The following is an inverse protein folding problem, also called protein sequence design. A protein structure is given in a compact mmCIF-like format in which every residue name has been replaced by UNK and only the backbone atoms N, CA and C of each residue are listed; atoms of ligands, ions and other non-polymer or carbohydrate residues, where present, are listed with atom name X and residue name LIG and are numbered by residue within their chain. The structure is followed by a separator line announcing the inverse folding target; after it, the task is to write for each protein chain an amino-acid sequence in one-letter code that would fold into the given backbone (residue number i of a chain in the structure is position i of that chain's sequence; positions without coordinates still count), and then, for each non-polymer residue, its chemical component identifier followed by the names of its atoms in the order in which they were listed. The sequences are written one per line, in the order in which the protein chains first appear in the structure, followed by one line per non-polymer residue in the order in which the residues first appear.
data_IF_642459351633
#
_entry.id   IF_642459351633
#
_cell.length_a   1.000
_cell.length_b   1.000
_cell.length_c   1.000
_cell.angle_alpha   90.00
_cell.angle_beta   90.00
_cell.angle_gamma   90.00
#
_symmetry.space_group_name_H-M   'P 1'
#
loop_
_entity.id
_entity.type
_entity.pdbx_description
1 polymer ?
#
# COMPACT_ATOMS: atom_id res chain seq x y z
N UNK A 1 -14.19 22.55 -18.48
CA UNK A 1 -13.65 21.78 -18.81
C UNK A 1 -12.74 21.16 -18.08
N UNK A 2 -13.58 20.30 -17.08
CA UNK A 2 -13.06 18.49 -16.63
C UNK A 2 -12.22 17.97 -17.32
N UNK A 3 -10.62 18.09 -17.20
CA UNK A 3 -10.03 16.87 -17.33
C UNK A 3 -9.51 16.06 -16.41
N UNK A 4 -10.58 15.56 -15.91
CA UNK A 4 -10.55 14.40 -15.15
C UNK A 4 -10.07 13.08 -15.61
N UNK A 5 -8.83 13.14 -15.61
CA UNK A 5 -7.88 11.76 -15.91
C UNK A 5 -7.18 11.81 -15.37
N UNK A 6 -7.38 11.39 -14.04
CA UNK A 6 -6.73 10.59 -12.67
C UNK A 6 -6.94 8.87 -13.75
N UNK A 7 -5.57 8.64 -14.42
CA UNK A 7 -5.75 7.74 -14.87
C UNK A 7 -5.21 6.61 -13.68
N UNK A 8 -6.64 6.09 -13.10
CA UNK A 8 -6.42 5.04 -11.99
C UNK A 8 -6.03 3.86 -12.71
N UNK A 9 -4.60 3.50 -12.32
CA UNK A 9 -3.99 2.00 -12.48
C UNK A 9 -4.96 0.83 -12.02
N UNK A 10 -5.45 0.97 -10.92
CA UNK A 10 -6.47 -0.16 -10.78
C UNK A 10 -7.43 -0.48 -11.46
N UNK A 11 -8.05 1.21 -12.07
CA UNK A 11 -8.85 1.32 -13.21
C UNK A 11 -8.73 0.37 -14.39
N UNK A 12 -7.82 -0.02 -15.18
CA UNK A 12 -6.76 -0.55 -16.11
C UNK A 12 -6.83 -1.72 -15.79
N UNK A 13 -5.89 -2.18 -14.54
CA UNK A 13 -6.27 -3.69 -14.17
C UNK A 13 -7.33 -4.11 -13.97
N UNK A 14 -8.06 -3.77 -13.68
CA UNK A 14 -9.76 -3.98 -13.61
C UNK A 14 -10.13 -4.41 -14.60
N UNK A 15 -10.06 -3.59 -15.88
CA UNK A 15 -10.56 -3.70 -17.12
C UNK A 15 -9.70 -4.70 -17.96
N UNK A 16 -8.37 -4.76 -17.64
CA UNK A 16 -7.62 -6.22 -18.08
C UNK A 16 -7.82 -7.50 -17.74
N UNK A 17 -8.43 -7.18 -16.55
CA UNK A 17 -8.97 -8.74 -15.88
C UNK A 17 -10.13 -9.41 -15.35
N UNK A 18 -10.94 -8.03 -16.11
CA UNK A 18 -12.78 -8.47 -15.84
C UNK A 18 -13.43 -9.43 -15.60
N UNK A 19 -12.91 -10.61 -17.25
CA UNK A 19 -13.19 -11.80 -17.63
C UNK A 19 -12.37 -13.02 -16.57
N UNK A 20 -11.11 -12.56 -16.18
CA UNK A 20 -10.36 -13.53 -15.01
C UNK A 20 -10.25 -12.92 -13.92
N UNK A 21 -11.17 -13.31 -12.77
CA UNK A 21 -10.84 -13.57 -11.27
C UNK A 21 -9.79 -13.52 -10.74
N UNK A 22 -9.55 -14.90 -11.58
CA UNK A 22 -7.98 -15.41 -9.83
C UNK A 22 -7.16 -14.62 -10.73
N UNK A 23 -7.17 -14.46 -11.80
CA UNK A 23 -5.45 -13.22 -12.42
C UNK A 23 -5.64 -11.90 -11.55
N UNK A 24 -6.82 -11.62 -11.83
CA UNK A 24 -6.97 -10.03 -10.62
C UNK A 24 -6.31 -9.78 -9.48
N UNK A 25 -6.74 -11.42 -8.75
CA UNK A 25 -5.90 -11.57 -7.30
C UNK A 25 -4.68 -11.51 -7.10
N UNK A 26 -3.79 -12.37 -8.35
CA UNK A 26 -2.53 -12.11 -8.23
C UNK A 26 -2.07 -11.01 -8.85
N UNK A 27 -2.63 -10.41 -9.76
CA UNK A 27 -2.26 -8.63 -9.99
C UNK A 27 -2.47 -8.01 -8.99
N UNK A 28 -3.22 -7.99 -8.07
CA UNK A 28 -3.73 -7.39 -6.73
C UNK A 28 -2.62 -7.54 -5.68
N UNK A 29 -2.23 -9.16 -5.74
CA UNK A 29 -1.37 -9.45 -4.76
C UNK A 29 0.15 -9.09 -4.96
N UNK A 30 0.50 -9.10 -6.40
CA UNK A 30 1.83 -8.25 -6.42
C UNK A 30 1.93 -7.03 -6.52
N UNK A 31 0.75 -6.57 -6.52
CA UNK A 31 0.92 -4.46 -5.79
C UNK A 31 1.13 -4.21 -4.73
N UNK A 32 0.09 -5.50 -4.08
CA UNK A 32 -0.04 -5.29 -2.17
C UNK A 32 1.45 -5.38 -1.77
N UNK A 33 2.15 -6.38 -2.35
CA UNK A 33 3.45 -6.63 -1.88
C UNK A 33 5.05 -5.62 -2.68
N UNK A 34 4.32 -4.95 -3.51
CA UNK A 34 5.53 -4.55 -4.46
C UNK A 34 6.33 -5.01 -5.19
N UNK A 35 6.02 -6.24 -5.40
CA UNK A 35 6.75 -7.37 -6.43
C UNK A 35 6.79 -6.68 -7.57
N UNK A 36 7.85 -6.74 -8.40
CA UNK A 36 8.26 -6.03 -9.62
C UNK A 36 7.74 -7.62 -10.48
N UNK A 37 7.89 -7.25 -11.89
CA UNK A 37 8.00 -8.69 -13.49
C UNK A 37 8.93 -7.90 -14.04
N UNK A 38 10.25 -9.11 -14.39
CA UNK A 38 10.60 -8.57 -15.65
C UNK A 38 10.14 -8.84 -16.86
N UNK A 39 11.10 -8.82 -17.84
CA UNK A 39 10.80 -9.14 -19.22
C UNK A 39 10.38 -10.17 -19.38
N UNK A 40 11.12 -11.15 -19.00
CA UNK A 40 10.98 -12.58 -19.28
C UNK A 40 9.95 -13.22 -18.32
N UNK A 41 9.18 -12.19 -17.60
CA UNK A 41 7.71 -12.81 -16.62
C UNK A 41 8.14 -13.10 -15.38
N UNK A 42 9.44 -12.80 -15.10
CA UNK A 42 9.90 -13.46 -13.49
C UNK A 42 9.59 -12.30 -13.01
N UNK A 43 9.06 -13.29 -11.40
CA UNK A 43 8.47 -11.81 -10.30
C UNK A 43 9.39 -12.31 -9.03
N UNK A 44 9.75 -10.82 -8.89
CA UNK A 44 10.96 -10.08 -7.79
C UNK A 44 10.57 -9.86 -6.43
N UNK A 45 10.86 -9.73 -5.29
CA UNK A 45 10.95 -8.73 -4.37
C UNK A 45 12.61 -8.21 -4.08
N UNK A 46 12.48 -7.05 -4.49
CA UNK A 46 13.64 -6.20 -5.07
C UNK A 46 14.63 -7.29 -5.81
N UNK A 47 15.91 -7.95 -5.52
CA UNK A 47 16.70 -8.86 -5.65
C UNK A 47 16.61 -10.42 -5.95
N UNK A 48 15.02 -10.43 -5.31
CA UNK A 48 15.14 -12.09 -4.71
C UNK A 48 13.79 -12.53 -5.41
N UNK A 49 14.39 -13.25 -6.35
CA UNK A 49 13.30 -14.29 -7.53
C UNK A 49 12.20 -14.95 -6.43
N UNK A 50 10.72 -14.61 -6.46
CA UNK A 50 9.39 -15.69 -5.90
C UNK A 50 9.05 -16.63 -7.11
N UNK A 51 8.73 -17.50 -6.32
CA UNK A 51 8.99 -18.90 -7.40
C UNK A 51 6.99 -18.77 -7.80
N UNK A 52 6.98 -18.93 -8.90
CA UNK A 52 5.32 -18.79 -9.35
C UNK A 52 4.11 -19.54 -8.49
N UNK A 53 4.67 -21.04 -8.06
CA UNK A 53 4.32 -22.25 -7.16
C UNK A 53 3.96 -20.83 -5.43
N UNK A 54 4.89 -20.08 -5.07
CA UNK A 54 5.01 -19.58 -3.69
C UNK A 54 3.80 -18.92 -3.48
N UNK A 55 3.54 -18.19 -4.90
CA UNK A 55 3.04 -16.96 -5.41
C UNK A 55 1.30 -17.36 -5.67
N UNK A 56 1.41 -18.36 -6.25
CA UNK A 56 0.04 -19.50 -6.35
C UNK A 56 -0.68 -19.59 -4.89
N UNK A 57 0.09 -20.74 -4.14
CA UNK A 57 0.11 -21.33 -2.50
C UNK A 57 -0.77 -19.83 -2.00
N UNK A 58 0.34 -18.86 -1.75
CA UNK A 58 -0.31 -17.41 -1.05
C UNK A 58 -1.68 -16.92 -1.69
N UNK A 59 -2.04 -16.87 -2.57
CA UNK A 59 -3.61 -16.63 -3.46
C UNK A 59 -5.04 -17.30 -3.30
N UNK A 60 -3.87 -18.65 -3.44
CA UNK A 60 -5.01 -19.88 -3.58
C UNK A 60 -5.18 -20.39 -5.12
N UNK A 61 -4.42 -20.18 -5.89
CA UNK A 61 -4.53 -20.42 -7.71
C UNK A 61 -3.63 -22.03 -8.08
N UNK A 62 -3.91 -21.98 -9.26
CA UNK A 62 -2.88 -23.00 -10.21
C UNK A 62 -1.66 -21.76 -10.25
N UNK A 63 -0.58 -22.53 -10.37
CA UNK A 63 0.87 -21.35 -10.73
C UNK A 63 0.79 -21.60 -12.03
N UNK A 64 0.13 -21.75 -12.76
CA UNK A 64 -0.12 -21.58 -14.50
C UNK A 64 -0.62 -20.42 -14.49
N UNK A 65 -1.86 -20.09 -13.69
CA UNK A 65 -2.43 -18.75 -13.55
C UNK A 65 -1.48 -17.58 -13.38
N UNK A 66 -0.73 -17.97 -12.20
CA UNK A 66 0.45 -16.52 -12.15
C UNK A 66 1.50 -16.29 -13.73
N UNK A 67 1.59 -17.60 -14.12
CA UNK A 67 2.12 -17.00 -15.28
C UNK A 67 1.36 -17.02 -16.19
N UNK A 68 0.26 -16.89 -16.22
CA UNK A 68 -0.77 -16.42 -17.16
C UNK A 68 -0.61 -14.72 -17.19
N UNK A 69 -0.80 -14.51 -15.88
CA UNK A 69 -1.26 -13.48 -15.42
C UNK A 69 0.52 -12.14 -15.87
N UNK A 70 1.52 -12.28 -15.49
CA UNK A 70 2.33 -12.05 -15.66
C UNK A 70 2.68 -11.98 -17.43
N UNK A 71 2.64 -12.62 -18.19
CA UNK A 71 2.50 -12.62 -19.43
C UNK A 71 1.47 -11.37 -19.82
N UNK A 72 -0.05 -11.61 -19.66
CA UNK A 72 -1.09 -11.12 -19.95
C UNK A 72 -0.36 -9.18 -19.63
N UNK A 73 -0.03 -9.22 -18.51
CA UNK A 73 0.65 -7.71 -17.99
C UNK A 73 1.49 -7.60 -18.68
N UNK A 74 2.80 -8.03 -19.23
CA UNK A 74 3.71 -7.88 -20.38
C UNK A 74 2.97 -8.05 -21.45
N UNK A 75 2.21 -8.22 -22.15
CA UNK A 75 1.60 -7.74 -23.20
C UNK A 75 1.06 -6.60 -23.35
N UNK A 76 0.55 -5.63 -22.91
CA UNK A 76 0.42 -4.25 -22.14
C UNK A 76 1.00 -3.91 -22.09
N UNK A 77 1.77 -2.60 -22.97
CA UNK A 77 2.95 -1.90 -22.97
C UNK A 77 2.85 -0.36 -21.50
N UNK A 78 1.28 -0.43 -21.40
CA UNK A 78 1.48 0.26 -20.05
C UNK A 78 1.77 -0.20 -18.58
N UNK A 79 0.75 -1.38 -18.39
CA UNK A 79 0.98 -2.39 -17.53
C UNK A 79 2.60 -2.78 -17.28
N UNK A 80 3.16 -2.97 -18.25
CA UNK A 80 4.58 -3.58 -18.50
C UNK A 80 5.35 -2.33 -17.57
N UNK A 81 5.12 -1.36 -18.07
CA UNK A 81 6.12 -0.03 -18.04
C UNK A 81 5.62 0.00 -16.21
N UNK A 82 4.77 -0.29 -15.89
CA UNK A 82 4.25 0.16 -14.33
C UNK A 82 5.02 -1.02 -13.53
N UNK A 83 4.78 -2.50 -13.95
CA UNK A 83 4.99 -3.43 -13.06
C UNK A 83 6.59 -3.92 -13.26
N UNK A 84 7.32 -3.16 -14.36
CA UNK A 84 8.78 -2.90 -14.25
C UNK A 84 9.31 -2.30 -13.52
N UNK A 85 8.49 -1.25 -12.96
CA UNK A 85 8.99 -0.20 -12.25
C UNK A 85 9.04 0.02 -10.76
N UNK A 86 8.10 -1.02 -10.37
CA UNK A 86 7.74 -1.44 -8.80
C UNK A 86 8.94 -1.67 -8.10
N UNK A 87 8.81 -1.26 -6.72
CA UNK A 87 9.70 -1.71 -5.82
C UNK A 87 8.97 -2.32 -4.42
N UNK A 88 8.98 -2.54 -3.52
CA UNK A 88 8.82 -2.86 -2.13
C UNK A 88 8.90 -1.46 -1.50
N UNK A 89 8.47 -0.87 -1.00
CA UNK A 89 8.55 -0.02 0.15
C UNK A 89 8.99 -0.14 1.22
N UNK A 90 9.66 -1.46 1.42
CA UNK A 90 10.91 -1.82 2.87
C UNK A 90 9.40 -2.07 4.09
N UNK A 91 10.42 -2.82 4.79
CA UNK A 91 9.44 -3.18 5.92
C UNK A 91 8.95 -1.82 6.81
N UNK A 92 7.43 -2.33 7.03
CA UNK A 92 6.44 -1.51 7.54
C UNK A 92 6.55 -2.00 9.17
N UNK A 93 7.25 -1.06 10.18
CA UNK A 93 7.15 -1.18 11.69
C UNK A 93 6.51 -1.36 12.73
N UNK A 94 4.79 -1.00 12.08
CA UNK A 94 3.90 -1.37 13.13
C UNK A 94 4.16 -2.65 13.67
N UNK A 95 3.83 -3.70 13.25
CA UNK A 95 3.04 -4.84 14.39
C UNK A 95 4.89 -4.63 14.98
N UNK A 96 6.46 -4.24 14.98
CA UNK A 96 7.43 -4.71 15.38
C UNK A 96 7.54 -3.20 16.11
N UNK A 97 7.05 -2.30 16.25
CA UNK A 97 6.94 -0.68 16.70
C UNK A 97 7.67 -1.33 18.71
N UNK A 98 6.56 -2.07 19.21
CA UNK A 98 6.67 -2.19 20.59
C UNK A 98 7.82 -2.87 20.94
N UNK A 99 8.78 -3.87 20.31
CA UNK A 99 9.92 -4.29 20.64
C UNK A 99 11.39 -3.37 20.31
N UNK A 100 10.39 -1.83 19.27
CA UNK A 100 11.88 -1.21 19.38
C UNK A 100 11.44 0.45 20.22
N UNK A 101 10.41 0.05 20.88
CA UNK A 101 9.96 1.22 21.70
C UNK A 101 9.46 2.27 21.19
N UNK A 102 8.90 2.31 19.63
CA UNK A 102 8.70 3.13 18.39
C UNK A 102 7.13 3.57 19.04
N UNK A 103 6.62 4.56 18.96
CA UNK A 103 5.19 4.93 19.00
C UNK A 103 4.36 4.89 17.56
N UNK A 104 3.08 4.35 17.35
CA UNK A 104 2.34 3.86 16.45
C UNK A 104 0.81 5.24 16.15
N UNK A 105 0.64 5.71 15.41
CA UNK A 105 -0.40 5.90 15.16
C UNK A 105 -1.16 5.88 14.43
N UNK A 106 -2.60 5.08 14.22
CA UNK A 106 -3.11 4.78 12.98
C UNK A 106 -4.65 5.28 13.03
N UNK A 107 -4.62 6.45 11.58
CA UNK A 107 -5.68 7.39 11.80
C UNK A 107 -6.54 6.72 10.29
N UNK A 108 -7.64 6.26 10.61
CA UNK A 108 -9.03 6.01 10.04
C UNK A 108 -9.26 7.22 9.61
N UNK A 109 -9.43 7.28 8.19
CA UNK A 109 -10.11 9.02 7.71
C UNK A 109 -10.36 8.42 5.85
N UNK A 110 -11.38 9.72 5.89
CA UNK A 110 -11.48 9.60 3.98
C UNK A 110 -10.42 10.18 3.67
N UNK A 111 -9.66 8.87 2.78
CA UNK A 111 -8.61 8.80 2.11
C UNK A 111 -8.76 10.03 0.99
N UNK A 112 -9.83 10.78 0.63
CA UNK A 112 -9.50 11.01 -0.08
C UNK A 112 -9.41 13.21 0.44
N UNK A 113 -9.59 13.43 1.78
CA UNK A 113 -9.55 14.39 2.26
C UNK A 113 -8.23 14.79 2.32
N UNK A 114 -7.53 16.31 1.93
CA UNK A 114 -6.23 16.38 1.95
C UNK A 114 -6.19 16.97 2.81
N UNK A 115 -4.62 16.71 3.33
CA UNK A 115 -4.26 17.68 4.34
C UNK A 115 -4.14 16.83 6.01
N UNK A 116 -4.44 15.56 5.63
CA UNK A 116 -4.46 14.38 7.24
C UNK A 116 -3.00 14.57 7.52
N UNK A 117 -2.30 14.24 6.70
CA UNK A 117 -1.16 13.65 6.88
C UNK A 117 -0.08 14.58 6.92
N UNK A 118 -0.69 16.17 6.87
CA UNK A 118 -0.17 17.28 7.09
C UNK A 118 -0.17 17.60 8.56
N UNK A 119 -1.46 17.36 9.06
CA UNK A 119 -1.95 18.06 10.24
C UNK A 119 -1.07 17.01 11.27
N UNK A 120 -1.75 15.91 10.94
CA UNK A 120 -1.00 14.74 11.87
C UNK A 120 1.06 14.49 12.19
N UNK A 121 1.27 15.08 10.97
CA UNK A 121 2.88 15.16 10.61
C UNK A 121 3.54 16.46 12.49
N UNK A 122 2.41 17.51 11.68
CA UNK A 122 2.32 18.52 12.60
C UNK A 122 2.34 18.77 14.13
N UNK A 123 1.40 17.68 14.66
CA UNK A 123 0.83 17.23 16.45
C UNK A 123 1.90 16.94 16.73
N UNK A 124 2.65 15.73 15.67
CA UNK A 124 4.04 14.66 16.38
C UNK A 124 4.86 15.87 16.37
N UNK A 125 5.31 16.29 15.42
CA UNK A 125 6.17 17.17 15.34
C UNK A 125 6.33 19.02 16.27
N UNK A 126 5.55 18.93 16.50
CA UNK A 126 5.06 20.02 17.79
C UNK A 126 5.47 19.35 19.07
N UNK A 127 5.42 18.15 19.10
CA UNK A 127 6.00 17.64 20.73
C UNK A 127 7.47 17.12 20.72
N UNK A 128 7.94 17.66 19.76
CA UNK A 128 9.14 17.10 19.18
C UNK A 128 9.80 15.80 19.28
N UNK A 129 8.87 14.86 18.27
CA UNK A 129 8.87 13.59 18.10
C UNK A 129 9.39 13.11 16.83
N UNK A 130 10.43 12.91 16.39
CA UNK A 130 10.58 12.28 14.77
C UNK A 130 9.37 11.41 14.35
N UNK A 131 9.53 11.29 13.29
CA UNK A 131 8.52 10.32 12.43
C UNK A 131 9.80 9.33 12.00
N UNK A 132 9.66 8.70 11.89
CA UNK A 132 9.94 7.24 11.30
C UNK A 132 9.65 6.78 10.25
N UNK A 133 8.32 6.51 9.86
CA UNK A 133 7.97 5.85 8.76
C UNK A 133 6.38 6.99 8.75
N UNK A 134 6.38 7.19 7.44
CA UNK A 134 4.31 7.84 7.32
C UNK A 134 4.38 6.90 5.78
N UNK A 135 3.02 5.75 6.58
CA UNK A 135 2.46 4.86 5.32
C UNK A 135 0.91 5.83 5.03
N UNK A 136 0.49 6.10 3.63
CA UNK A 136 -0.82 6.42 3.33
C UNK A 136 -1.10 5.35 2.32
N UNK A 137 -2.43 4.31 2.84
CA UNK A 137 -2.76 3.45 2.50
C UNK A 137 -3.80 4.09 0.92
N UNK A 138 -4.16 3.45 0.03
CA UNK A 138 -4.34 3.51 -0.88
C UNK A 138 -6.10 3.18 -1.55
N UNK A 139 -6.78 3.83 -1.23
CA UNK A 139 -7.99 3.70 -1.35
C UNK A 139 -8.80 3.18 -2.27
N UNK A 140 -7.74 2.64 -3.53
CA UNK A 140 -8.81 1.95 -4.53
C UNK A 140 -8.12 0.46 -4.48
N UNK A 141 -7.31 0.50 -3.06
CA UNK A 141 -6.69 -1.22 -3.13
C UNK A 141 -7.43 -1.78 -1.53
N UNK A 142 -7.91 -0.89 -0.55
CA UNK A 142 -8.21 -1.01 0.67
C UNK A 142 -9.45 -0.08 1.08
N UNK A 143 -10.13 -1.08 1.27
CA UNK A 143 -12.18 0.10 1.38
C UNK A 143 -11.52 0.68 2.83
N UNK A 144 -10.34 0.25 3.62
CA UNK A 144 -10.77 1.22 5.12
C UNK A 144 -8.80 1.61 4.83
N UNK A 145 -8.86 2.38 3.97
CA UNK A 145 -7.58 2.89 4.05
C UNK A 145 -7.22 3.82 5.59
N UNK A 146 -6.06 3.83 5.75
CA UNK A 146 -5.29 4.05 7.21
C UNK A 146 -3.58 4.96 6.85
N UNK A 147 -3.84 6.33 7.58
CA UNK A 147 -2.98 7.14 7.45
C UNK A 147 -1.76 6.24 9.04
N UNK A 148 -0.98 5.16 8.79
CA UNK A 148 0.09 5.16 9.90
C UNK A 148 1.21 5.28 10.06
N UNK A 149 1.58 6.27 10.92
CA UNK A 149 2.64 7.04 11.52
C UNK A 149 3.44 6.43 12.54
N UNK A 150 4.68 5.86 12.46
CA UNK A 150 5.98 5.34 13.71
C UNK A 150 6.54 6.44 13.88
N UNK A 151 6.83 6.95 14.79
CA UNK A 151 7.70 7.57 16.13
C UNK A 151 8.35 7.14 16.73
N UNK A 152 9.40 7.66 16.77
CA UNK A 152 11.23 7.26 17.40
C UNK A 152 10.27 7.25 19.01
N UNK A 153 9.63 7.63 19.41
CA UNK A 153 9.59 7.14 21.06
C UNK A 153 7.60 7.02 21.09
N UNK A 154 7.01 6.32 21.97
CA UNK A 154 5.87 6.44 22.29
C UNK A 154 5.21 7.84 22.08
N UNK A 155 3.37 7.83 21.83
CA UNK A 155 3.26 9.19 21.52
C UNK A 155 2.14 9.78 22.72
N UNK A 156 2.35 10.30 23.51
CA UNK A 156 1.38 10.78 24.84
C UNK A 156 0.33 10.94 24.70
N UNK A 157 -0.78 10.04 25.08
CA UNK A 157 -1.79 9.79 24.73
C UNK A 157 -2.51 11.23 24.87
N UNK A 158 -2.40 12.26 25.53
CA UNK A 158 -3.36 13.30 25.13
C UNK A 158 -3.14 13.49 23.90
N UNK A 159 -2.22 13.47 22.77
CA UNK A 159 -2.68 13.54 21.72
C UNK A 159 -3.81 13.04 20.85
N UNK A 160 -4.45 12.13 21.30
CA UNK A 160 -5.42 11.23 20.98
C UNK A 160 -6.32 12.33 20.30
N UNK A 161 -7.30 13.52 21.24
CA UNK A 161 -8.08 14.30 21.34
C UNK A 161 -7.72 15.09 19.93
N UNK A 162 -6.44 15.54 20.03
CA UNK A 162 -6.33 16.12 18.79
C UNK A 162 -5.98 15.63 17.47
N UNK A 163 -5.75 14.79 17.15
CA UNK A 163 -5.92 13.79 16.31
C UNK A 163 -7.01 13.60 15.60
N UNK A 164 -7.84 13.20 16.67
CA UNK A 164 -9.56 13.42 16.18
C UNK A 164 -10.08 15.04 16.05
N UNK A 165 -9.76 15.40 15.93
CA UNK A 165 -10.21 17.05 15.57
C UNK A 165 -9.68 17.04 14.40
N UNK A 166 -8.88 16.39 13.40
CA UNK A 166 -8.14 16.88 11.76
C UNK A 166 -10.06 16.42 11.71
N UNK A 167 -10.09 17.38 10.44
CA UNK A 167 -11.11 17.15 9.57
C UNK A 167 -10.81 15.24 8.49
N UNK A 168 -12.11 15.11 8.54
CA UNK A 168 -12.09 14.10 7.99
C UNK A 168 -11.59 12.55 8.92
N UNK A 169 -11.42 12.61 9.57
CA UNK A 169 -10.76 11.73 10.96
C UNK A 169 -12.39 11.01 11.03
N UNK A 170 -12.30 9.43 10.95
CA UNK A 170 -13.32 9.00 11.82
C UNK A 170 -12.89 8.15 12.80
N UNK A 171 -11.10 7.49 12.69
CA UNK A 171 -10.94 6.73 14.15
C UNK A 171 -9.67 6.92 14.20
N UNK A 172 -8.93 6.92 15.45
CA UNK A 172 -7.40 7.30 15.86
C UNK A 172 -7.22 5.94 16.86
N UNK A 173 -6.47 5.59 17.08
CA UNK A 173 -5.38 4.53 17.45
C UNK A 173 -3.95 4.70 17.93
N UNK A 174 -3.60 5.04 19.14
CA UNK A 174 -2.01 4.98 19.44
C UNK A 174 -1.89 4.26 20.12
N UNK A 175 -0.79 3.34 20.20
CA UNK A 175 0.05 1.85 21.04
C UNK A 175 2.01 2.59 20.77
#
# INVERSE_FOLDING_TARGET
MYINVVKCMWKQIKHRFEGYPSRMYVARKIIDLGFRIDRNGKIYCDDVEISDVALARAVGVDRRTVRATANTILEDEKLRGIFESMMPAGALLRDAAGELDFGVVEIEADARNPGILAAAARLIADKGISIRQAHAGDPELDETPRLTIITETPIPGGLLKDFLKIEGVKRVSIY
#
